data_IF_212734209861
#
_entry.id   IF_212734209861
#
_cell.length_a   1.000
_cell.length_b   1.000
_cell.length_c   1.000
_cell.angle_alpha   90.00
_cell.angle_beta   90.00
_cell.angle_gamma   90.00
#
_symmetry.space_group_name_H-M   'P 1'
#
loop_
_entity.id
_entity.type
_entity.pdbx_description
1 polymer ?
#
# COMPACT_ATOMS: atom_id res chain seq x y z
N UNK A 1 -6.30 8.45 2.29
CA UNK A 1 -5.46 7.30 1.70
C UNK A 1 -4.28 7.10 2.25
N UNK A 2 -3.05 5.92 2.18
CA UNK A 2 -2.07 6.04 2.76
C UNK A 2 -0.96 6.56 1.74
N UNK A 3 -1.76 7.08 0.68
CA UNK A 3 -0.88 7.22 -0.62
C UNK A 3 -1.11 8.86 -1.05
N UNK A 4 -2.03 9.49 -0.36
CA UNK A 4 -2.65 10.66 -0.41
C UNK A 4 -3.09 10.95 -1.43
N UNK A 5 -3.71 10.01 -2.56
CA UNK A 5 -4.60 10.01 -3.45
C UNK A 5 -6.12 9.86 -3.19
N UNK A 6 -6.60 10.15 -4.09
CA UNK A 6 -8.19 10.13 -4.03
C UNK A 6 -8.45 8.72 -4.12
N UNK A 7 -9.94 8.21 -3.40
CA UNK A 7 -10.42 7.23 -3.24
C UNK A 7 -10.63 6.48 -5.31
N UNK A 8 -10.58 7.18 -5.54
CA UNK A 8 -11.55 6.62 -7.04
C UNK A 8 -10.08 6.59 -8.35
N UNK A 9 -9.42 7.09 -7.94
CA UNK A 9 -7.82 7.18 -8.88
C UNK A 9 -7.50 5.53 -9.45
N UNK A 10 -7.51 5.73 -10.38
CA UNK A 10 -6.73 4.47 -10.92
C UNK A 10 -6.03 3.49 -10.34
N UNK A 11 -4.90 4.09 -9.32
CA UNK A 11 -4.02 3.57 -8.62
C UNK A 11 -4.65 2.49 -7.40
N UNK A 12 -5.55 3.54 -7.13
CA UNK A 12 -6.06 2.69 -5.63
C UNK A 12 -7.41 1.64 -6.30
N UNK A 13 -7.90 1.84 -7.46
CA UNK A 13 -8.81 0.81 -8.06
C UNK A 13 -8.25 -0.69 -8.02
N UNK A 14 -6.89 -0.43 -8.92
CA UNK A 14 -6.03 -1.67 -9.54
C UNK A 14 -5.78 -1.85 -8.33
N UNK A 15 -4.93 -1.51 -6.76
CA UNK A 15 -4.38 -2.19 -5.66
C UNK A 15 -5.80 -2.97 -5.21
N UNK A 16 -7.18 -2.39 -5.27
CA UNK A 16 -8.13 -2.96 -4.78
C UNK A 16 -8.18 -4.33 -5.03
N UNK A 17 -8.38 -4.17 -6.51
CA UNK A 17 -8.53 -5.57 -7.43
C UNK A 17 -7.77 -6.44 -7.37
N UNK A 18 -6.49 -6.02 -7.28
CA UNK A 18 -5.28 -7.07 -6.55
C UNK A 18 -5.63 -7.42 -5.37
N UNK A 19 -5.71 -6.91 -4.31
CA UNK A 19 -6.40 -7.13 -3.29
C UNK A 19 -7.71 -8.35 -3.01
N UNK A 20 -8.57 -8.14 -3.54
CA UNK A 20 -9.81 -8.83 -3.35
C UNK A 20 -10.03 -9.84 -4.26
N UNK A 21 -9.11 -9.77 -5.55
CA UNK A 21 -9.04 -10.82 -6.37
C UNK A 21 -8.12 -11.74 -6.15
N UNK A 22 -6.82 -11.49 -5.80
CA UNK A 22 -5.90 -12.25 -5.88
C UNK A 22 -5.24 -12.48 -4.29
N UNK A 23 -4.94 -11.53 -3.75
CA UNK A 23 -4.18 -11.71 -2.46
C UNK A 23 -5.09 -12.24 -1.23
N UNK A 24 -6.60 -11.63 -1.35
CA UNK A 24 -7.18 -12.83 -0.56
C UNK A 24 -7.40 -13.97 -0.51
N UNK A 25 -6.94 -14.55 -1.64
CA UNK A 25 -7.28 -15.78 -1.80
C UNK A 25 -5.74 -16.71 -1.70
N UNK A 26 -4.56 -15.95 -1.23
CA UNK A 26 -3.48 -16.32 -0.88
C UNK A 26 -3.05 -17.13 0.84
N UNK A 27 -2.46 -17.92 0.99
CA UNK A 27 -2.05 -18.42 2.26
C UNK A 27 -2.29 -17.34 3.97
N UNK A 28 -1.69 -16.58 2.86
CA UNK A 28 -0.95 -15.23 4.01
C UNK A 28 -2.04 -14.03 3.45
N UNK A 29 -3.19 -14.05 3.03
CA UNK A 29 -3.56 -12.68 2.44
C UNK A 29 -4.59 -12.07 3.60
N UNK A 30 -5.17 -13.43 4.20
CA UNK A 30 -5.73 -12.28 4.96
C UNK A 30 -5.18 -11.91 6.39
N UNK A 31 -3.96 -12.27 6.70
CA UNK A 31 -3.19 -11.73 7.43
C UNK A 31 -3.02 -10.51 7.17
N UNK A 32 -2.44 -9.80 5.75
CA UNK A 32 -2.11 -8.97 5.22
C UNK A 32 -2.63 -8.12 5.03
N UNK A 33 -4.10 -8.01 4.61
CA UNK A 33 -5.11 -7.38 4.19
C UNK A 33 -5.72 -6.99 5.51
N UNK A 34 -6.21 -7.82 6.90
CA UNK A 34 -6.41 -7.42 8.13
C UNK A 34 -5.19 -6.20 8.77
N UNK A 35 -3.91 -6.57 8.76
CA UNK A 35 -2.75 -5.98 9.40
C UNK A 35 -2.83 -4.26 8.64
N UNK A 36 -2.99 -4.42 7.25
CA UNK A 36 -3.58 -3.64 6.53
C UNK A 36 -4.89 -2.54 7.18
N UNK A 37 -5.68 -2.96 7.50
CA UNK A 37 -7.24 -2.28 8.00
C UNK A 37 -6.73 -1.75 9.13
N UNK A 38 -5.27 -2.53 10.29
CA UNK A 38 -5.35 -2.01 11.69
C UNK A 38 -4.78 -1.15 11.48
N UNK A 39 -3.30 -1.16 10.65
CA UNK A 39 -2.51 -0.09 10.66
C UNK A 39 -2.53 0.69 10.32
N UNK A 40 -2.93 0.94 8.70
CA UNK A 40 -3.22 2.29 7.83
C UNK A 40 -3.32 3.30 8.56
N UNK A 41 -4.31 3.11 9.00
CA UNK A 41 -5.17 4.61 9.73
C UNK A 41 -4.41 5.35 10.58
N UNK A 42 -3.62 4.65 11.17
CA UNK A 42 -2.05 5.11 12.46
C UNK A 42 -0.86 5.99 11.60
N UNK A 43 -0.83 5.02 10.40
CA UNK A 43 0.70 5.42 9.81
C UNK A 43 0.08 6.57 8.86
N UNK A 44 -1.55 6.95 8.63
CA UNK A 44 -1.44 8.13 7.55
C UNK A 44 -1.79 9.09 8.98
N UNK A 45 -2.32 9.00 10.37
CA UNK A 45 -2.27 9.72 11.19
C UNK A 45 -0.84 9.95 11.37
N UNK A 46 0.03 9.10 11.54
CA UNK A 46 1.45 9.38 11.90
C UNK A 46 2.21 10.33 10.45
N UNK A 47 1.78 10.11 9.64
CA UNK A 47 2.44 10.91 8.25
C UNK A 47 2.13 12.24 8.25
N UNK A 48 0.42 12.75 8.29
CA UNK A 48 0.12 13.59 8.32
C UNK A 48 0.19 14.89 9.33
N UNK A 49 0.81 14.21 10.10
CA UNK A 49 1.38 14.88 11.89
C UNK A 49 3.21 15.58 11.00
N UNK A 50 3.31 14.87 10.00
CA UNK A 50 5.00 15.30 9.67
C UNK A 50 4.75 16.30 8.61
N UNK A 51 6.08 17.63 8.79
CA UNK A 51 6.12 18.51 7.87
C UNK A 51 6.18 17.98 6.10
N UNK A 52 6.96 16.88 6.49
CA UNK A 52 7.68 16.54 5.40
C UNK A 52 6.38 15.31 4.53
N UNK A 53 4.76 15.13 5.12
CA UNK A 53 4.27 14.44 4.85
C UNK A 53 4.29 14.12 3.06
N UNK A 54 4.09 15.67 2.13
CA UNK A 54 4.10 15.36 1.14
C UNK A 54 4.93 14.91 0.42
N UNK A 55 6.26 14.99 0.85
CA UNK A 55 7.72 13.98 0.29
C UNK A 55 7.36 12.75 0.50
N UNK A 56 6.86 12.50 1.91
CA UNK A 56 6.43 10.97 2.05
C UNK A 56 5.49 10.31 1.37
N UNK A 57 4.24 10.71 1.02
CA UNK A 57 3.90 10.20 0.05
C UNK A 57 4.08 10.21 -1.31
N UNK A 58 4.62 11.21 -1.77
CA UNK A 58 5.63 11.23 -3.06
C UNK A 58 6.55 9.94 -3.37
N UNK A 59 7.43 10.01 -2.15
CA UNK A 59 8.16 8.55 -2.04
C UNK A 59 7.81 7.36 -2.04
N UNK A 60 6.50 7.20 -1.29
CA UNK A 60 5.47 6.05 -1.32
C UNK A 60 4.87 5.87 -2.93
N UNK A 61 4.26 6.44 -3.41
CA UNK A 61 3.50 6.25 -4.67
C UNK A 61 4.86 6.21 -5.52
N UNK A 62 6.04 6.61 -5.81
CA UNK A 62 6.96 6.26 -6.31
C UNK A 62 7.84 5.37 -6.45
N UNK A 63 7.98 4.86 -5.24
CA UNK A 63 8.86 3.55 -5.12
C UNK A 63 8.07 2.56 -5.31
N UNK A 64 6.58 2.46 -4.68
CA UNK A 64 5.87 1.20 -4.29
C UNK A 64 4.84 1.48 -5.04
N UNK A 65 3.72 1.97 -4.71
CA UNK A 65 2.38 2.39 -5.29
C UNK A 65 2.37 2.10 -6.90
N UNK A 66 3.33 2.95 -7.29
CA UNK A 66 3.06 3.02 -9.16
C UNK A 66 3.84 1.45 -9.73
N UNK A 67 4.86 1.00 -8.73
CA UNK A 67 5.85 -0.27 -9.00
C UNK A 67 4.68 -1.28 -8.99
N UNK A 68 3.76 -1.35 -7.90
CA UNK A 68 2.33 -2.59 -7.56
C UNK A 68 1.50 -2.36 -8.60
N UNK A 69 0.93 -1.04 -9.39
CA UNK A 69 0.06 -1.13 -10.41
C UNK A 69 0.31 -1.82 -11.68
N UNK A 70 1.87 -1.18 -11.57
CA UNK A 70 2.37 -1.71 -12.95
C UNK A 70 2.59 -3.48 -13.35
N UNK A 71 3.26 -4.02 -12.03
CA UNK A 71 3.27 -4.98 -11.51
C UNK A 71 1.71 -5.91 -11.92
N UNK A 72 0.62 -5.40 -11.01
CA UNK A 72 -0.61 -6.08 -11.05
C UNK A 72 -1.29 -5.78 -12.65
N UNK A 73 -0.82 -4.77 -12.94
CA UNK A 73 -1.55 -4.02 -14.60
C UNK A 73 -0.96 -4.85 -16.05
N UNK A 74 0.35 -5.77 -15.51
CA UNK A 74 0.87 -6.59 -16.42
C UNK A 74 0.52 -8.35 -16.22
N UNK A 75 -0.27 -8.42 -14.74
CA UNK A 75 -0.84 -10.02 -14.00
C UNK A 75 0.38 -10.88 -13.40
N UNK A 76 1.31 -9.79 -13.17
CA UNK A 76 3.18 -10.16 -12.38
C UNK A 76 1.94 -10.06 -11.05
N UNK A 77 1.35 -10.67 -10.38
CA UNK A 77 0.83 -11.08 -8.96
C UNK A 77 1.54 -10.97 -8.10
N UNK A 78 2.58 -11.90 -8.31
CA UNK A 78 3.25 -12.36 -6.95
C UNK A 78 4.82 -11.50 -7.05
N UNK A 79 4.72 -10.62 -7.99
CA UNK A 79 6.02 -9.45 -8.06
C UNK A 79 5.24 -8.13 -7.53
N UNK A 80 3.99 -8.37 -7.85
CA UNK A 80 2.96 -7.43 -6.91
C UNK A 80 2.77 -7.06 -5.10
N UNK A 81 2.80 -8.40 -4.78
CA UNK A 81 2.68 -8.59 -3.49
C UNK A 81 3.84 -8.60 -2.63
N UNK A 82 5.00 -9.17 -3.66
CA UNK A 82 6.51 -8.43 -3.55
C UNK A 82 6.65 -7.13 -2.49
N UNK A 83 6.26 -6.15 -3.69
CA UNK A 83 6.62 -4.84 -3.60
C UNK A 83 5.46 -3.85 -2.50
N UNK A 84 4.00 -5.11 -2.47
CA UNK A 84 3.13 -4.60 -1.32
C UNK A 84 3.78 -4.84 0.09
N UNK A 85 4.11 -6.03 0.03
CA UNK A 85 4.85 -6.37 1.47
C UNK A 85 6.08 -5.22 1.88
N UNK A 86 6.93 -4.81 0.72
CA UNK A 86 8.13 -3.61 1.16
C UNK A 86 7.61 -2.66 1.57
N UNK A 87 6.42 -2.49 0.46
CA UNK A 87 5.87 -0.54 1.27
C UNK A 87 5.66 -0.79 2.46
N UNK A 88 4.34 -1.31 2.86
CA UNK A 88 4.11 -2.19 4.66
C UNK A 88 5.08 -2.08 5.32
N UNK A 89 6.10 -3.23 4.84
CA UNK A 89 7.39 -2.80 5.80
C UNK A 89 7.96 -1.38 5.90
N UNK A 90 8.14 -0.44 5.65
CA UNK A 90 8.32 0.82 5.15
C UNK A 90 7.27 1.41 5.97
N UNK A 91 6.16 1.28 5.54
CA UNK A 91 5.39 1.95 6.59
C UNK A 91 5.48 2.00 7.86
N UNK A 92 6.07 0.90 8.35
CA UNK A 92 5.65 -0.12 9.90
C UNK A 92 7.19 0.65 10.67
N UNK A 93 7.78 1.75 9.62
CA UNK A 93 8.68 2.89 11.01
C UNK A 93 7.70 3.45 11.28
N UNK A 94 6.84 3.82 11.05
CA UNK A 94 5.88 5.46 11.44
C UNK A 94 4.89 4.73 12.51
N UNK A 95 4.85 3.60 13.10
CA UNK A 95 4.40 2.66 13.76
C UNK A 95 5.10 2.81 15.39
N UNK A 96 6.23 2.88 14.85
CA UNK A 96 7.12 2.86 16.11
C UNK A 96 7.59 4.31 16.41
N UNK A 97 7.00 5.31 16.09
CA UNK A 97 7.39 6.33 16.60
C UNK A 97 7.23 6.79 18.18
#
# INVERSE_FOLDING_TARGET
>A
EASGKPDDCYELTMMRKFRDQWLAKQPDGYYLINDYYETAPKIVATIDSLRERSSIYDYLNRNFLKKCVDFAGRNLMADCKKCYMDMVQYCHKFLNE
#
